data_IF_567753678902
#
_entry.id   IF_567753678902
#
_cell.length_a   1.000
_cell.length_b   1.000
_cell.length_c   1.000
_cell.angle_alpha   90.00
_cell.angle_beta   90.00
_cell.angle_gamma   90.00
#
_symmetry.space_group_name_H-M   'P 1'
#
loop_
_entity.id
_entity.type
_entity.pdbx_description
1 polymer ?
#
# COMPACT_ATOMS: atom_id res chain seq x y z
N UNK A 1 -25.64 7.40 -16.81
CA UNK A 1 -24.21 7.93 -17.01
C UNK A 1 -23.62 8.19 -15.59
N UNK A 2 -22.70 7.79 -14.83
CA UNK A 2 -22.23 8.65 -14.18
C UNK A 2 -21.84 10.08 -14.06
N UNK A 3 -21.99 10.89 -13.39
CA UNK A 3 -21.74 12.18 -13.62
C UNK A 3 -20.33 12.41 -13.17
N UNK A 4 -19.42 13.34 -13.60
CA UNK A 4 -18.23 13.16 -13.35
C UNK A 4 -17.59 13.67 -11.99
N UNK A 5 -18.49 14.03 -11.34
CA UNK A 5 -18.75 14.42 -9.55
C UNK A 5 -18.67 13.05 -8.37
N UNK A 6 -19.38 11.48 -9.15
CA UNK A 6 -19.61 10.78 -9.36
C UNK A 6 -18.05 10.14 -8.84
N UNK A 7 -17.14 10.41 -9.74
CA UNK A 7 -16.39 9.38 -10.42
C UNK A 7 -14.69 10.43 -9.22
N UNK A 8 -15.00 11.65 -9.47
CA UNK A 8 -13.77 12.56 -8.41
C UNK A 8 -14.25 11.79 -7.08
N UNK A 9 -15.33 12.12 -6.73
CA UNK A 9 -15.67 10.98 -4.96
C UNK A 9 -14.85 9.76 -5.05
N UNK A 10 -15.24 9.23 -5.75
CA UNK A 10 -14.52 7.56 -5.57
C UNK A 10 -13.29 7.81 -5.33
N UNK A 11 -12.56 8.61 -6.10
CA UNK A 11 -10.73 8.71 -5.52
C UNK A 11 -10.69 9.56 -4.51
N UNK A 12 -11.05 10.42 -4.43
CA UNK A 12 -11.58 10.57 -3.01
C UNK A 12 -11.03 10.40 -1.87
N UNK A 13 -11.91 9.29 -1.39
CA UNK A 13 -11.63 8.62 0.05
C UNK A 13 -10.85 7.57 -0.01
N UNK A 14 -10.43 6.94 -1.11
CA UNK A 14 -9.56 6.69 -1.52
C UNK A 14 -7.87 6.87 -1.34
N UNK A 15 -7.79 8.03 -1.72
CA UNK A 15 -6.76 8.63 -2.13
C UNK A 15 -7.15 9.94 -0.26
N UNK A 16 -7.60 10.28 0.31
CA UNK A 16 -7.61 10.20 1.91
C UNK A 16 -7.05 8.71 2.74
N UNK A 17 -7.66 8.12 2.57
CA UNK A 17 -7.16 6.60 3.14
C UNK A 17 -5.66 6.33 3.04
N UNK A 18 -5.07 6.93 1.71
CA UNK A 18 -3.71 6.58 1.35
C UNK A 18 -2.84 7.98 1.98
N UNK A 19 -3.62 8.96 2.06
CA UNK A 19 -2.84 10.28 3.09
C UNK A 19 -2.88 9.47 4.21
N UNK A 20 -3.64 8.80 5.07
CA UNK A 20 -3.70 8.92 6.55
C UNK A 20 -2.69 7.43 6.41
N UNK A 21 -2.91 6.71 5.50
CA UNK A 21 -0.86 5.73 5.62
C UNK A 21 0.21 6.40 5.33
N UNK A 22 0.21 7.69 4.68
CA UNK A 22 1.41 8.12 4.86
C UNK A 22 1.62 9.31 6.11
N UNK A 23 0.54 9.40 7.16
CA UNK A 23 0.77 10.23 8.07
C UNK A 23 0.94 9.33 9.83
N UNK A 24 0.54 8.37 9.44
CA UNK A 24 0.67 6.82 10.07
C UNK A 24 2.51 6.65 9.61
N UNK A 25 2.83 6.79 8.60
CA UNK A 25 4.30 5.97 7.84
C UNK A 25 5.26 6.99 8.87
N UNK A 26 4.95 8.57 8.66
CA UNK A 26 5.87 9.76 9.00
C UNK A 26 5.95 9.47 10.65
N UNK A 27 4.82 9.66 11.26
CA UNK A 27 4.93 9.18 12.80
C UNK A 27 5.44 8.13 13.53
N UNK A 28 5.61 7.08 12.53
CA UNK A 28 6.46 5.46 13.03
C UNK A 28 7.44 5.90 12.51
N UNK A 29 8.43 6.06 11.33
CA UNK A 29 9.47 6.20 11.15
C UNK A 29 9.91 7.69 12.49
N UNK A 30 9.49 8.81 12.47
CA UNK A 30 10.26 9.73 13.48
C UNK A 30 10.34 9.13 14.68
N UNK A 31 9.03 8.63 15.17
CA UNK A 31 9.47 8.58 16.86
C UNK A 31 10.26 6.82 16.70
N UNK A 32 10.41 6.00 15.84
CA UNK A 32 11.73 5.12 15.60
C UNK A 32 12.81 5.83 15.63
N UNK A 33 13.04 6.05 14.23
CA UNK A 33 14.44 6.89 14.29
C UNK A 33 14.97 8.65 15.18
N UNK A 34 13.94 9.05 16.12
CA UNK A 34 14.70 9.93 16.71
C UNK A 34 14.09 9.94 18.26
N UNK A 35 13.49 8.84 18.51
CA UNK A 35 13.43 8.80 20.58
C UNK A 35 14.74 7.92 20.86
N UNK A 36 14.77 9.12 21.88
CA UNK A 36 16.02 8.14 23.27
C UNK A 36 15.40 6.72 23.42
N UNK A 37 16.62 5.99 23.88
CA UNK A 37 15.86 4.80 24.49
C UNK A 37 15.09 4.82 25.56
N UNK A 38 15.20 5.59 26.49
CA UNK A 38 14.55 6.04 27.62
C UNK A 38 13.01 6.71 27.04
N UNK A 39 12.58 7.13 26.03
CA UNK A 39 11.70 7.66 25.74
C UNK A 39 10.72 6.49 25.26
N UNK A 40 11.52 5.46 24.28
CA UNK A 40 10.95 4.36 23.62
C UNK A 40 10.51 3.46 25.04
N UNK A 41 10.74 3.59 26.10
CA UNK A 41 10.23 2.77 27.33
C UNK A 41 8.69 3.11 27.65
N UNK A 42 8.36 4.41 27.36
CA UNK A 42 6.99 4.97 27.36
C UNK A 42 5.52 4.34 26.96
N UNK A 43 4.67 4.35 27.93
CA UNK A 43 3.18 4.02 27.36
C UNK A 43 2.75 4.58 25.82
N UNK A 44 3.40 6.17 25.66
CA UNK A 44 3.24 6.91 24.29
C UNK A 44 3.56 6.48 23.34
N UNK A 45 5.08 5.68 23.36
CA UNK A 45 6.06 5.16 22.33
C UNK A 45 4.82 3.58 21.72
N UNK A 46 4.82 3.14 23.00
CA UNK A 46 3.79 1.45 22.60
C UNK A 46 2.41 1.65 21.92
N UNK A 47 1.87 3.06 22.72
CA UNK A 47 0.39 3.07 21.81
C UNK A 47 0.65 3.49 19.86
N UNK A 48 2.12 4.24 20.34
CA UNK A 48 2.54 5.04 18.83
C UNK A 48 2.76 3.63 17.84
N UNK A 49 3.31 2.59 18.16
CA UNK A 49 3.70 1.83 17.51
C UNK A 49 2.81 0.87 17.33
N UNK A 50 1.34 0.72 18.09
CA UNK A 50 0.16 -0.05 17.59
C UNK A 50 -0.06 0.80 16.81
N UNK A 51 -0.29 2.02 16.31
CA UNK A 51 -0.64 2.71 14.77
C UNK A 51 0.39 2.50 13.47
N UNK A 52 1.77 2.12 14.30
CA UNK A 52 2.47 2.25 13.26
C UNK A 52 2.25 0.17 12.71
N UNK A 53 1.94 0.10 12.82
CA UNK A 53 1.22 -1.47 12.25
C UNK A 53 0.49 -1.74 11.02
N UNK A 54 0.07 -0.35 10.86
CA UNK A 54 -1.03 0.18 9.74
C UNK A 54 -0.11 0.76 8.65
N UNK A 55 0.78 1.23 8.15
CA UNK A 55 0.84 2.05 6.91
C UNK A 55 1.03 1.57 6.08
N UNK A 56 2.13 0.27 6.31
CA UNK A 56 2.17 -0.91 5.28
C UNK A 56 1.17 -1.96 4.39
N UNK A 57 0.44 -2.59 5.83
CA UNK A 57 -0.71 -3.11 5.73
C UNK A 57 -1.48 -2.27 4.97
N UNK A 58 -1.73 -0.91 4.75
CA UNK A 58 -2.82 0.41 4.25
C UNK A 58 -1.95 0.42 2.84
N UNK A 59 -1.21 0.50 2.61
CA UNK A 59 -0.61 1.05 1.40
C UNK A 59 -0.68 -0.42 0.07
N UNK A 60 -0.83 -1.47 1.10
CA UNK A 60 -0.56 -2.86 0.01
C UNK A 60 -1.82 -3.55 0.13
N UNK A 61 -3.22 -2.73 0.77
CA UNK A 61 -4.35 -2.86 0.19
C UNK A 61 -5.08 -2.10 -0.74
N UNK A 62 -4.82 -0.55 -0.32
CA UNK A 62 -4.82 0.30 -1.18
C UNK A 62 -4.48 0.14 -2.99
N UNK A 63 -3.02 -0.56 -2.51
CA UNK A 63 -2.48 -0.95 -4.16
C UNK A 63 -3.53 -1.91 -4.96
N UNK A 64 -3.85 -2.89 -3.86
CA UNK A 64 -4.63 -4.00 -4.38
C UNK A 64 -6.04 -3.28 -5.24
N UNK A 65 -6.68 -2.36 -4.23
CA UNK A 65 -8.19 -1.72 -4.29
C UNK A 65 -7.78 -1.04 -6.34
N UNK A 66 -6.75 -0.30 -6.04
CA UNK A 66 -6.46 0.65 -7.41
C UNK A 66 -6.05 -0.58 -8.57
N UNK A 67 -5.32 -2.16 -8.17
CA UNK A 67 -5.70 -2.51 -9.34
C UNK A 67 -6.28 -3.15 -9.62
N UNK A 68 -7.37 -3.12 -8.86
CA UNK A 68 -9.00 -4.09 -9.23
C UNK A 68 -9.64 -2.99 -9.76
N UNK A 69 -9.86 -1.35 -9.93
CA UNK A 69 -10.14 -0.37 -10.64
C UNK A 69 -9.53 -0.20 -12.46
N UNK A 70 -8.31 -0.35 -12.54
CA UNK A 70 -7.64 -0.29 -13.49
C UNK A 70 -7.76 -1.80 -14.37
N UNK A 71 -7.80 -2.44 -13.52
CA UNK A 71 -8.16 -4.38 -14.22
C UNK A 71 -9.82 -4.04 -14.87
N UNK A 72 -10.71 -3.74 -14.33
CA UNK A 72 -12.25 -3.67 -14.35
C UNK A 72 -12.34 -3.03 -15.45
N UNK A 73 -11.43 -1.11 -15.47
CA UNK A 73 -11.55 -0.47 -16.38
C UNK A 73 -11.44 -1.01 -17.71
N UNK A 74 -9.70 -1.46 -17.85
CA UNK A 74 -9.62 -2.36 -18.78
C UNK A 74 -10.28 -3.63 -18.98
N UNK A 75 -10.74 -4.29 -18.61
CA UNK A 75 -11.85 -5.49 -18.72
C UNK A 75 -12.83 -4.74 -19.60
N UNK A 76 -13.57 -4.18 -18.68
CA UNK A 76 -14.88 -3.05 -19.28
C UNK A 76 -14.69 -2.74 -20.62
N UNK A 77 -13.25 -1.85 -21.29
CA UNK A 77 -12.89 -1.85 -22.52
C UNK A 77 -12.65 -2.78 -23.67
N UNK A 78 -12.98 -4.56 -23.22
CA UNK A 78 -12.70 -5.49 -24.09
C UNK A 78 -11.41 -5.99 -24.39
N UNK A 79 -10.53 -5.40 -23.67
CA UNK A 79 -9.02 -5.84 -23.93
C UNK A 79 -8.69 -7.16 -23.41
N UNK A 80 -7.80 -7.75 -24.51
CA UNK A 80 -7.81 -9.30 -23.95
C UNK A 80 -7.31 -9.35 -22.79
N UNK A 81 -7.27 -10.34 -22.03
CA UNK A 81 -6.57 -10.93 -21.16
C UNK A 81 -5.42 -10.66 -20.53
N UNK A 82 -4.62 -11.38 -21.74
CA UNK A 82 -2.94 -11.12 -21.96
C UNK A 82 -2.36 -9.13 -21.69
N UNK A 83 -2.91 -8.58 -22.54
CA UNK A 83 -3.16 -7.56 -22.89
C UNK A 83 -3.01 -6.35 -21.08
N UNK A 84 -4.04 -7.11 -20.21
CA UNK A 84 -4.64 -6.14 -19.14
C UNK A 84 -3.69 -6.87 -18.18
N UNK A 85 -3.06 -8.18 -18.58
CA UNK A 85 -1.90 -8.96 -17.56
C UNK A 85 -0.49 -7.82 -17.54
N UNK A 86 -0.26 -8.01 -18.84
CA UNK A 86 1.10 -6.89 -19.49
C UNK A 86 1.20 -5.55 -18.95
N UNK A 87 0.16 -5.10 -19.12
CA UNK A 87 0.09 -3.75 -18.40
C UNK A 87 0.37 -3.24 -17.21
N UNK A 88 -0.42 -4.51 -16.44
CA UNK A 88 -0.48 -4.02 -14.88
C UNK A 88 0.72 -4.92 -14.35
N UNK A 89 1.09 -6.43 -15.08
CA UNK A 89 2.97 -6.64 -14.74
C UNK A 89 3.58 -5.79 -15.16
N UNK A 90 3.67 -4.79 -16.38
CA UNK A 90 5.42 -3.64 -16.26
C UNK A 90 5.00 -2.78 -15.47
N UNK A 91 3.67 -2.49 -14.80
CA UNK A 91 3.61 -1.51 -14.02
C UNK A 91 3.76 -1.72 -12.16
N UNK A 92 3.38 -3.10 -12.17
CA UNK A 92 4.00 -3.61 -11.16
C UNK A 92 5.85 -3.63 -11.14
N UNK A 93 6.34 -4.08 -12.30
CA UNK A 93 7.75 -3.97 -12.20
C UNK A 93 8.40 -2.65 -12.34
N UNK A 94 7.46 -1.90 -12.93
CA UNK A 94 8.32 0.03 -12.73
C UNK A 94 8.43 0.46 -11.29
N UNK A 95 7.34 -0.42 -10.36
CA UNK A 95 7.52 0.38 -8.71
C UNK A 95 8.40 -0.79 -8.64
N UNK A 96 8.57 -2.23 -8.80
CA UNK A 96 9.25 -2.89 -8.14
C UNK A 96 10.85 -2.26 -8.40
N UNK A 97 11.41 -1.71 -9.66
CA UNK A 97 12.62 -0.80 -10.32
C UNK A 97 12.93 0.17 -8.98
N UNK A 98 11.77 0.98 -9.27
CA UNK A 98 11.97 2.17 -8.13
C UNK A 98 12.19 2.12 -6.85
N UNK A 99 11.82 0.73 -5.99
CA UNK A 99 12.33 0.28 -4.82
C UNK A 99 13.46 -0.37 -4.97
N UNK A 100 14.22 -1.01 -6.09
CA UNK A 100 15.81 -0.97 -6.41
C UNK A 100 16.96 0.27 -6.37
N UNK A 101 15.94 0.94 -7.39
CA UNK A 101 16.80 1.98 -6.97
C UNK A 101 16.67 3.16 -6.16
N UNK A 102 15.87 3.17 -4.86
CA UNK A 102 15.57 3.90 -4.24
C UNK A 102 16.76 3.43 -2.93
N UNK A 103 16.76 1.61 -3.04
CA UNK A 103 18.05 1.53 -2.43
C UNK A 103 19.21 1.92 -3.03
N UNK A 104 19.29 1.56 -3.71
CA UNK A 104 20.59 1.93 -4.89
C UNK A 104 21.16 3.31 -4.19
N UNK A 105 19.86 4.44 -4.34
CA UNK A 105 20.00 6.10 -3.79
C UNK A 105 20.64 6.01 -2.78
N UNK A 106 19.54 5.38 -1.62
CA UNK A 106 20.12 5.39 0.17
C UNK A 106 22.11 5.06 -0.08
N UNK A 107 21.96 3.85 -0.88
CA UNK A 107 23.81 3.20 -0.41
C UNK A 107 24.74 4.68 -1.15
N UNK A 108 24.21 4.54 -2.28
CA UNK A 108 25.10 6.06 -2.53
C UNK A 108 25.41 7.22 -1.57
N UNK A 109 24.26 7.46 -0.74
CA UNK A 109 24.19 8.96 -0.09
C UNK A 109 24.85 8.57 1.44
N UNK A 110 24.66 7.42 1.72
CA UNK A 110 25.22 7.10 2.90
C UNK A 110 26.69 6.64 3.08
N UNK A 111 27.74 7.29 1.51
CA UNK A 111 28.66 7.20 1.14
C UNK A 111 30.13 6.28 2.20
N UNK A 112 29.09 5.31 2.18
CA UNK A 112 30.35 3.69 2.83
C UNK A 112 29.91 3.88 3.96
N UNK A 113 28.84 4.35 4.54
CA UNK A 113 28.76 3.89 6.36
C UNK A 113 27.54 2.68 6.26
N UNK A 114 26.39 2.44 5.03
CA UNK A 114 25.76 1.16 4.95
C UNK A 114 26.89 0.35 4.38
N UNK A 115 26.42 -1.02 4.84
CA UNK A 115 26.36 -2.08 4.68
C UNK A 115 26.03 -2.82 2.95
N UNK A 116 27.02 -3.46 2.05
CA UNK A 116 26.77 -3.31 0.54
C UNK A 116 24.81 -4.47 0.82
N UNK A 117 25.13 -5.69 2.11
CA UNK A 117 23.77 -5.83 2.20
C UNK A 117 22.36 -5.18 2.10
N UNK A 118 22.53 -4.31 2.60
CA UNK A 118 21.64 -2.94 2.57
C UNK A 118 20.97 -2.39 1.25
N UNK A 119 21.62 -2.55 0.03
CA UNK A 119 21.27 -2.28 -1.61
C UNK A 119 20.08 -3.71 -1.70
N UNK A 120 20.19 -5.02 -1.38
CA UNK A 120 19.46 -5.89 -2.01
C UNK A 120 18.43 -6.53 -0.36
N UNK A 121 18.36 -5.09 0.57
CA UNK A 121 16.92 -5.47 1.48
C UNK A 121 15.73 -5.48 0.62
N UNK A 122 14.83 -6.11 1.35
CA UNK A 122 13.25 -6.03 0.88
C UNK A 122 12.91 -4.61 1.27
N UNK A 123 12.38 -4.05 0.58
CA UNK A 123 11.93 -2.97 1.01
C UNK A 123 10.31 -2.94 0.83
N UNK A 124 9.37 -2.14 1.24
CA UNK A 124 7.58 -2.04 1.17
C UNK A 124 7.79 -2.13 -0.35
N UNK A 125 8.20 -0.94 -1.38
CA UNK A 125 8.04 -0.54 -2.45
C UNK A 125 8.71 -1.87 -3.65
N UNK A 126 9.11 -2.52 -3.03
CA UNK A 126 9.54 -3.65 -3.76
C UNK A 126 8.37 -5.27 -3.08
N UNK A 127 8.16 -4.98 -2.51
CA UNK A 127 6.39 -5.84 -1.74
C UNK A 127 5.40 -5.67 -2.68
N UNK A 128 5.47 -3.96 -2.55
CA UNK A 128 4.46 -3.96 -3.28
C UNK A 128 4.13 -4.49 -4.85
N UNK A 129 5.25 -3.74 -5.26
CA UNK A 129 5.46 -4.00 -6.93
C UNK A 129 5.69 -5.87 -7.05
N UNK A 130 6.34 -6.78 -6.48
CA UNK A 130 5.97 -7.92 -6.75
C UNK A 130 4.41 -8.56 -6.32
N UNK A 131 4.14 -7.64 -5.61
CA UNK A 131 2.28 -8.25 -5.10
C UNK A 131 1.38 -8.08 -6.59
N UNK A 132 2.09 -6.61 -7.39
CA UNK A 132 1.02 -6.28 -8.58
C UNK A 132 1.24 -6.99 -9.65
N UNK A 133 2.63 -7.87 -9.42
CA UNK A 133 3.07 -8.92 -10.89
C UNK A 133 2.17 -9.75 -10.77
N UNK A 134 2.13 -10.75 -9.38
CA UNK A 134 1.38 -11.70 -9.14
C UNK A 134 0.11 -11.30 -9.37
N UNK A 135 -0.64 -10.55 -8.66
CA UNK A 135 -1.98 -9.70 -8.77
C UNK A 135 -2.40 -10.07 -10.42
N UNK A 136 -1.36 -9.71 -11.33
CA UNK A 136 -1.23 -9.69 -12.81
C UNK A 136 -1.75 -10.76 -13.27
N UNK A 137 -0.44 -11.74 -12.93
CA UNK A 137 -0.74 -13.77 -12.91
C UNK A 137 -2.08 -14.17 -12.59
N UNK A 138 -2.61 -13.62 -11.87
CA UNK A 138 -3.38 -14.20 -10.96
C UNK A 138 -5.02 -13.80 -11.78
N UNK A 139 -4.76 -12.54 -12.00
CA UNK A 139 -6.28 -12.08 -13.20
C UNK A 139 -6.27 -12.39 -14.15
N UNK A 140 -5.15 -12.76 -14.53
CA UNK A 140 -4.78 -13.43 -16.33
C UNK A 140 -5.53 -14.27 -16.04
N UNK A 141 -5.01 -15.12 -15.53
CA UNK A 141 -5.63 -16.59 -15.39
C UNK A 141 -6.46 -16.79 -14.97
N UNK A 142 -7.58 -15.84 -14.25
CA UNK A 142 -9.13 -15.91 -14.00
C UNK A 142 -9.63 -15.59 -15.55
N UNK A 143 -8.93 -14.22 -16.19
CA UNK A 143 -9.92 -14.30 -17.10
C UNK A 143 -9.44 -14.85 -18.53
N UNK A 144 -8.43 -15.63 -18.96
CA UNK A 144 -7.87 -16.64 -19.44
C UNK A 144 -9.18 -17.71 -19.49
N UNK A 145 -9.31 -18.58 -17.90
CA UNK A 145 -9.92 -19.48 -17.90
C UNK A 145 -11.62 -19.35 -17.98
N UNK A 146 -12.62 -18.41 -17.20
CA UNK A 146 -13.45 -18.28 -16.77
C UNK A 146 -14.31 -17.26 -17.99
N UNK A 147 -15.37 -17.47 -18.76
CA UNK A 147 -15.99 -16.39 -19.66
C UNK A 147 -17.21 -16.70 -18.95
N UNK A 148 -18.33 -15.42 -18.97
CA UNK A 148 -19.42 -14.95 -18.73
C UNK A 148 -20.23 -14.30 -17.24
N UNK A 149 -20.83 -14.97 -16.93
CA UNK A 149 -21.28 -14.39 -15.33
C UNK A 149 -20.21 -14.91 -13.77
N UNK A 150 -19.69 -15.75 -14.06
CA UNK A 150 -18.49 -16.61 -13.57
C UNK A 150 -17.65 -15.88 -13.12
N UNK A 151 -16.77 -15.18 -14.21
CA UNK A 151 -15.77 -14.25 -14.10
C UNK A 151 -15.68 -13.09 -12.82
N UNK A 152 -16.37 -13.04 -12.83
CA UNK A 152 -16.75 -11.87 -11.72
C UNK A 152 -16.65 -12.37 -10.49
N UNK A 153 -17.20 -13.16 -10.35
CA UNK A 153 -17.03 -14.68 -8.79
C UNK A 153 -15.91 -14.97 -8.72
N UNK A 154 -14.66 -15.47 -9.81
CA UNK A 154 -13.82 -15.76 -9.92
C UNK A 154 -12.81 -14.94 -9.57
N UNK A 155 -13.10 -13.58 -9.90
CA UNK A 155 -11.86 -12.23 -9.95
C UNK A 155 -12.19 -11.71 -7.58
N UNK A 156 -13.52 -12.11 -7.46
CA UNK A 156 -13.67 -11.74 -5.93
C UNK A 156 -12.74 -13.24 -5.06
N UNK A 157 -13.29 -14.20 -5.43
CA UNK A 157 -12.91 -15.55 -4.54
C UNK A 157 -11.49 -15.63 -4.90
N UNK A 158 -10.59 -16.05 -6.24
CA UNK A 158 -9.52 -16.18 -6.22
C UNK A 158 -8.72 -15.07 -5.65
N UNK A 159 -8.83 -13.83 -5.29
CA UNK A 159 -7.95 -12.96 -4.68
C UNK A 159 -8.18 -13.42 -2.84
N UNK A 160 -9.47 -13.66 -2.76
CA UNK A 160 -9.82 -13.93 -1.40
C UNK A 160 -9.16 -15.19 -1.26
N UNK A 161 -8.96 -16.31 -1.90
CA UNK A 161 -8.12 -17.23 -1.22
C UNK A 161 -7.02 -17.32 -1.49
N UNK A 162 -6.26 -16.53 -2.41
CA UNK A 162 -4.41 -15.97 -2.31
C UNK A 162 -4.30 -15.42 -1.02
N UNK A 163 -5.25 -14.72 -0.53
CA UNK A 163 -4.82 -13.93 0.43
C UNK A 163 -4.83 -14.68 1.98
N UNK A 164 -6.13 -15.87 2.07
CA UNK A 164 -6.26 -17.03 3.11
C UNK A 164 -4.71 -17.57 3.18
N UNK A 165 -4.39 -18.18 1.88
CA UNK A 165 -3.14 -19.11 1.44
C UNK A 165 -1.97 -18.21 2.23
N UNK A 166 -2.07 -16.84 1.81
CA UNK A 166 -0.76 -16.57 1.63
C UNK A 166 -0.68 -16.00 3.62
N UNK A 167 -2.10 -15.80 4.50
CA UNK A 167 -1.66 -15.71 5.69
C UNK A 167 -1.64 -17.29 6.51
N UNK A 168 -2.48 -18.19 5.85
CA UNK A 168 -1.57 -19.97 6.59
C UNK A 168 -0.29 -20.24 6.28
N UNK A 169 0.26 -20.25 5.11
CA UNK A 169 1.15 -20.54 4.89
C UNK A 169 2.19 -19.65 5.52
N UNK A 170 2.27 -18.13 6.35
CA UNK A 170 3.34 -17.34 6.54
C UNK A 170 3.57 -18.38 7.81
N UNK A 171 3.34 -18.53 9.06
CA UNK A 171 3.88 -19.33 10.20
C UNK A 171 4.92 -20.38 9.38
N UNK A 172 4.65 -21.75 8.66
CA UNK A 172 5.73 -22.08 8.72
C UNK A 172 6.64 -21.90 7.65
N UNK A 173 6.57 -20.90 6.38
CA UNK A 173 7.48 -20.21 5.95
C UNK A 173 8.49 -19.17 6.84
N UNK A 174 7.99 -19.10 7.87
CA UNK A 174 8.91 -18.40 8.85
C UNK A 174 9.41 -19.08 10.10
N UNK A 175 9.13 -20.30 10.08
CA UNK A 175 9.64 -20.89 11.78
C UNK A 175 10.01 -22.34 11.39
N UNK A 176 8.96 -23.23 10.64
CA UNK A 176 9.10 -24.78 10.39
C UNK A 176 9.93 -25.47 9.45
N UNK A 177 9.95 -24.46 8.16
CA UNK A 177 10.22 -24.52 6.64
C UNK A 177 10.46 -23.99 6.16
N UNK A 178 11.84 -23.39 5.72
CA UNK A 178 12.43 -22.21 4.62
C UNK A 178 13.10 -23.26 3.50
N UNK A 179 13.16 -22.11 2.60
CA UNK A 179 13.88 -22.36 1.55
C UNK A 179 15.26 -22.30 1.31
N UNK A 180 15.84 -23.06 2.32
CA UNK A 180 18.00 -22.68 2.44
C UNK A 180 18.05 -23.12 1.20
N UNK A 181 17.85 -23.29 0.15
CA UNK A 181 18.75 -23.03 -1.24
C UNK A 181 18.66 -22.41 -2.30
N UNK A 182 17.76 -21.46 -1.52
CA UNK A 182 17.45 -19.98 -2.39
C UNK A 182 18.88 -19.36 -1.59
N UNK A 183 19.64 -18.29 -2.46
CA UNK A 183 20.20 -17.83 -2.09
C UNK A 183 19.68 -16.28 -1.22
N UNK A 184 20.40 -15.76 -0.10
CA UNK A 184 19.56 -15.02 0.96
C UNK A 184 18.50 -13.94 0.11
N UNK A 185 19.28 -13.24 -1.09
CA UNK A 185 18.45 -11.88 -1.20
C UNK A 185 17.19 -12.62 -1.99
N UNK A 186 17.01 -13.84 -2.63
CA UNK A 186 15.71 -13.92 -3.52
C UNK A 186 15.38 -14.77 -2.06
N UNK A 187 15.20 -15.54 -0.79
CA UNK A 187 14.71 -16.25 -0.07
C UNK A 187 14.60 -14.45 1.36
N UNK A 188 14.72 -13.81 0.80
CA UNK A 188 14.08 -12.43 1.64
C UNK A 188 13.44 -12.04 1.08
N UNK A 189 13.16 -12.15 -0.22
CA UNK A 189 11.29 -11.97 -0.53
C UNK A 189 10.37 -12.81 -0.39
N UNK A 190 10.91 -13.80 0.08
CA UNK A 190 9.67 -14.73 0.60
C UNK A 190 9.57 -14.87 2.42
N UNK A 191 9.94 -14.71 3.20
CA UNK A 191 9.98 -14.94 4.38
C UNK A 191 11.21 -13.47 5.40
N UNK A 192 11.90 -12.71 4.03
CA UNK A 192 12.38 -11.87 5.10
C UNK A 192 14.04 -11.83 5.90
N UNK A 193 14.84 -13.00 5.33
CA UNK A 193 15.94 -13.70 5.92
C UNK A 193 16.98 -12.74 6.32
N UNK A 194 17.07 -12.00 5.15
CA UNK A 194 18.20 -11.15 4.52
C UNK A 194 19.74 -12.13 5.14
N UNK A 195 20.79 -11.00 5.19
CA UNK A 195 22.06 -11.96 5.33
C UNK A 195 22.21 -12.64 6.99
N UNK A 196 20.83 -12.63 7.53
CA UNK A 196 20.78 -13.14 9.01
C UNK A 196 20.42 -14.78 9.41
N UNK A 197 20.19 -15.40 8.11
CA UNK A 197 20.02 -16.57 8.29
C UNK A 197 18.82 -16.70 9.16
N UNK A 198 17.87 -15.67 9.94
CA UNK A 198 16.29 -16.06 10.63
C UNK A 198 15.72 -14.77 9.69
N UNK A 199 13.85 -14.88 9.40
CA UNK A 199 12.80 -14.06 9.47
C UNK A 199 13.17 -12.85 10.02
N UNK A 200 12.86 -11.76 9.76
CA UNK A 200 13.28 -10.64 10.28
C UNK A 200 11.86 -9.53 10.11
N UNK A 201 11.89 -9.30 11.28
CA UNK A 201 10.23 -8.53 11.14
C UNK A 201 10.13 -7.08 10.79
N UNK A 202 11.47 -6.38 10.97
CA UNK A 202 11.50 -5.15 10.18
C UNK A 202 11.73 -5.19 8.60
N UNK A 203 11.27 -6.33 7.96
CA UNK A 203 11.65 -6.45 6.40
C UNK A 203 10.08 -6.47 5.97
N UNK A 204 9.89 -6.47 4.53
CA UNK A 204 8.65 -6.82 3.69
C UNK A 204 8.56 -8.25 2.39
N UNK A 205 8.73 -8.94 3.49
CA UNK A 205 8.61 -10.10 1.90
C UNK A 205 7.35 -10.27 2.08
N UNK A 206 7.05 -11.53 0.89
CA UNK A 206 5.90 -11.61 0.42
C UNK A 206 5.03 -12.34 1.78
N UNK A 207 5.40 -13.24 2.22
CA UNK A 207 4.83 -13.93 3.74
C UNK A 207 5.20 -12.85 4.93
N UNK A 208 4.22 -12.30 5.43
CA UNK A 208 2.23 -11.91 4.93
C UNK A 208 1.85 -11.38 3.79
N UNK A 209 2.82 -10.57 3.83
CA UNK A 209 2.90 -9.01 3.16
C UNK A 209 1.70 -8.56 2.28
N UNK A 210 2.20 -9.59 1.18
CA UNK A 210 1.41 -9.60 -0.04
C UNK A 210 0.08 -10.19 -0.03
N UNK A 211 -0.59 -10.95 1.37
CA UNK A 211 -2.22 -11.03 1.59
C UNK A 211 -2.82 -9.61 1.88
N UNK A 212 -2.40 -8.31 1.93
CA UNK A 212 -2.67 -7.34 2.63
C UNK A 212 -3.05 -6.76 0.67
N UNK A 213 -2.73 -6.75 -0.07
CA UNK A 213 -2.60 -6.19 -1.50
C UNK A 213 -3.75 -7.38 -2.37
N UNK A 214 -3.53 -8.66 -1.69
CA UNK A 214 -4.69 -9.43 -2.41
C UNK A 214 -6.04 -9.64 -1.93
N UNK A 215 -6.06 -9.04 -0.49
CA UNK A 215 -7.07 -8.96 0.04
C UNK A 215 -8.14 -7.71 -0.33
N UNK A 216 -7.39 -6.35 -0.56
CA UNK A 216 -7.63 -5.18 -1.04
C UNK A 216 -8.28 -5.52 -2.61
N UNK A 217 -7.35 -6.50 -3.62
CA UNK A 217 -7.77 -6.53 -4.80
C UNK A 217 -9.32 -7.46 -4.58
N UNK A 218 -10.01 -8.42 -4.02
CA UNK A 218 -10.59 -8.82 -3.56
C UNK A 218 -12.16 -7.79 -3.19
N UNK A 219 -11.41 -6.85 -2.25
CA UNK A 219 -12.58 -5.52 -1.86
C UNK A 219 -12.65 -4.83 -3.15
N UNK A 220 -11.66 -4.38 -3.70
CA UNK A 220 -11.71 -3.45 -4.82
C UNK A 220 -12.72 -4.49 -6.07
N UNK A 221 -12.72 -5.70 -6.41
CA UNK A 221 -13.54 -6.27 -7.32
C UNK A 221 -15.23 -6.04 -6.87
N UNK A 222 -15.21 -6.41 -5.50
CA UNK A 222 -16.82 -6.04 -4.49
C UNK A 222 -17.15 -4.98 -4.87
N UNK A 223 -16.36 -3.52 -4.23
CA UNK A 223 -16.81 -2.56 -4.92
C UNK A 223 -16.97 -1.77 -6.28
N UNK A 224 -16.44 -2.48 -7.34
CA UNK A 224 -16.34 -2.26 -8.98
C UNK A 224 -17.73 -3.49 -9.55
N UNK A 225 -18.20 -4.08 -8.94
CA UNK A 225 -19.66 -4.81 -9.40
C UNK A 225 -20.47 -3.50 -9.64
N UNK A 226 -21.12 -3.93 -10.75
CA UNK A 226 -22.52 -3.22 -11.03
C UNK A 226 -23.55 -2.71 -9.89
N UNK A 227 -23.85 -4.30 -8.94
CA UNK A 227 -24.18 -3.99 -7.50
C UNK A 227 -24.13 -3.19 -6.22
N UNK A 228 -22.67 -3.00 -6.46
CA UNK A 228 -21.85 -2.09 -5.18
C UNK A 228 -22.07 -0.58 -6.00
N UNK A 229 -21.71 -0.85 -7.35
CA UNK A 229 -21.50 0.96 -7.68
C UNK A 229 -22.92 1.63 -7.89
N UNK A 230 -24.03 1.10 -7.69
CA UNK A 230 -25.46 1.23 -7.54
C UNK A 230 -26.12 2.07 -6.29
N UNK A 231 -25.26 1.20 -5.12
CA UNK A 231 -25.31 1.13 -3.76
C UNK A 231 -24.18 1.58 -2.67
N UNK A 232 -23.51 2.52 -3.15
CA UNK A 232 -22.38 2.19 -2.78
C UNK A 232 -22.17 3.02 -0.99
N UNK A 233 -23.39 3.18 -0.78
CA UNK A 233 -23.82 4.16 0.06
C UNK A 233 -24.41 3.21 1.69
N UNK A 234 -24.60 1.76 1.12
CA UNK A 234 -25.11 0.61 1.72
C UNK A 234 -23.30 -0.74 1.77
N UNK A 235 -23.20 -0.64 0.47
CA UNK A 235 -22.11 -1.57 0.44
C UNK A 235 -20.78 -0.84 1.49
N UNK A 236 -20.52 0.00 1.40
CA UNK A 236 -18.90 1.03 2.03
C UNK A 236 -19.26 0.68 3.69
N UNK A 237 -20.12 0.97 3.96
CA UNK A 237 -21.04 0.57 5.42
C UNK A 237 -20.90 -0.77 6.03
N UNK A 238 -21.29 -1.33 4.82
CA UNK A 238 -21.51 -2.91 5.61
C UNK A 238 -20.17 -3.50 5.39
N UNK A 239 -19.31 -3.48 4.64
CA UNK A 239 -17.51 -3.13 5.00
C UNK A 239 -17.34 -3.10 5.73
N UNK A 240 -17.38 -2.21 6.48
CA UNK A 240 -16.96 -1.95 7.63
C UNK A 240 -17.40 -2.64 8.94
N UNK A 241 -18.69 -3.29 8.98
CA UNK A 241 -19.62 -4.18 9.69
C UNK A 241 -19.63 -5.84 9.42
N UNK A 242 -18.71 -6.10 8.09
CA UNK A 242 -17.67 -7.22 7.97
C UNK A 242 -16.50 -7.16 8.50
N UNK A 243 -15.96 -5.79 8.67
CA UNK A 243 -14.88 -5.63 9.08
C UNK A 243 -14.64 -6.09 10.60
N UNK A 244 -15.54 -5.42 11.05
CA UNK A 244 -15.79 -5.99 12.73
C UNK A 244 -16.08 -7.60 12.69
N UNK A 245 -16.68 -7.94 12.09
CA UNK A 245 -17.13 -9.38 12.23
C UNK A 245 -15.32 -10.12 12.17
N UNK A 246 -14.92 -9.66 10.93
CA UNK A 246 -13.37 -10.30 10.86
C UNK A 246 -12.78 -9.85 11.78
N UNK A 247 -12.58 -8.65 12.44
CA UNK A 247 -11.40 -8.58 14.08
C UNK A 247 -12.47 -9.54 15.26
N UNK A 248 -13.38 -9.65 15.50
CA UNK A 248 -13.65 -10.66 16.50
C UNK A 248 -13.65 -11.67 15.99
N UNK A 249 -13.75 -12.09 14.49
CA UNK A 249 -13.35 -14.17 14.29
C UNK A 249 -12.28 -14.14 14.57
N UNK A 250 -11.27 -12.98 14.21
CA UNK A 250 -9.34 -13.21 14.85
C UNK A 250 -9.51 -13.47 15.84
N UNK A 251 -9.94 -12.96 16.74
CA UNK A 251 -9.91 -12.92 18.26
C UNK A 251 -10.82 -14.17 18.77
N UNK A 252 -11.42 -14.26 18.40
CA UNK A 252 -12.41 -16.15 18.98
C UNK A 252 -11.36 -16.92 18.30
N UNK A 253 -11.10 -17.17 17.38
CA UNK A 253 -10.50 -18.33 16.74
C UNK A 253 -9.10 -18.31 17.42
N UNK A 254 -7.71 -16.83 18.02
CA UNK A 254 -6.92 -17.13 18.72
C UNK A 254 -7.24 -17.33 19.94
N UNK A 255 -8.17 -16.98 20.43
CA UNK A 255 -8.53 -17.80 22.18
C UNK A 255 -8.87 -19.48 22.04
N UNK A 256 -9.27 -19.66 20.82
CA UNK A 256 -9.63 -20.92 20.59
C UNK A 256 -8.29 -22.23 21.88
N UNK A 257 -8.11 -23.10 22.64
CA UNK A 257 -7.06 -23.87 22.79
C UNK A 257 -6.60 -24.77 21.92
N UNK A 258 -6.90 -24.57 20.77
CA UNK A 258 -6.08 -25.55 19.82
C UNK A 258 -5.45 -24.69 19.49
N UNK A 259 -3.93 -25.67 19.40
CA UNK A 259 -2.85 -24.85 18.34
C UNK A 259 -2.35 -25.63 16.72
N UNK A 260 -2.69 -24.41 15.86
CA UNK A 260 -2.74 -25.07 14.76
C UNK A 260 -0.94 -25.23 14.38
N UNK A 261 -0.22 -24.53 14.83
CA UNK A 261 1.04 -24.19 14.36
C UNK A 261 2.03 -24.71 15.34
N UNK A 262 3.41 -25.06 15.20
CA UNK A 262 4.61 -26.07 15.82
C UNK A 262 4.86 -24.57 16.88
N UNK A 263 5.11 -23.25 16.44
CA UNK A 263 4.98 -22.46 16.71
C UNK A 263 4.62 -21.11 17.14
N UNK A 264 3.84 -20.74 18.06
CA UNK A 264 3.13 -19.55 18.44
C UNK A 264 3.87 -18.29 18.46
N UNK A 265 3.42 -17.34 17.11
CA UNK A 265 3.85 -15.81 16.91
C UNK A 265 2.42 -15.01 16.75
N UNK A 266 2.24 -14.22 17.47
CA UNK A 266 0.85 -13.36 17.06
C UNK A 266 1.19 -12.50 16.41
N UNK A 267 2.32 -11.68 16.57
CA UNK A 267 2.56 -10.38 16.27
C UNK A 267 3.23 -10.29 14.68
N UNK A 268 3.58 -11.45 14.55
CA UNK A 268 4.35 -11.30 12.89
C UNK A 268 4.06 -12.44 12.12
N UNK A 269 3.49 -13.46 12.63
CA UNK A 269 3.13 -14.87 11.60
C UNK A 269 1.46 -15.24 11.99
N UNK A 270 1.03 -15.04 12.56
CA UNK A 270 -0.47 -15.01 13.19
C UNK A 270 -1.37 -15.03 11.92
N UNK A 271 -1.94 -15.96 11.95
CA UNK A 271 -3.04 -15.61 10.59
C UNK A 271 -4.43 -15.25 11.25
N UNK A 272 -4.46 -15.29 12.67
CA UNK A 272 -5.37 -14.53 13.23
C UNK A 272 -5.14 -12.94 13.66
N UNK A 273 -4.40 -12.71 13.77
CA UNK A 273 -3.58 -11.40 13.56
C UNK A 273 -3.62 -10.44 12.11
N UNK A 274 -3.39 -11.66 10.90
CA UNK A 274 -3.59 -11.30 9.87
C UNK A 274 -4.83 -10.79 9.77
N UNK A 275 -6.04 -11.55 9.74
CA UNK A 275 -7.50 -11.52 9.77
C UNK A 275 -7.74 -9.96 10.70
N UNK A 276 -7.52 -9.87 11.98
CA UNK A 276 -7.60 -8.46 12.33
C UNK A 276 -7.31 -7.37 11.92
N UNK A 277 -6.07 -7.18 11.40
CA UNK A 277 -5.30 -6.47 10.53
C UNK A 277 -6.05 -6.12 9.24
N UNK A 278 -6.42 -7.07 8.12
CA UNK A 278 -7.65 -6.96 7.21
C UNK A 278 -9.20 -6.45 7.72
N UNK A 279 -9.61 -7.01 8.61
CA UNK A 279 -10.73 -6.43 9.62
C UNK A 279 -10.51 -5.23 9.82
N UNK A 280 -9.34 -4.32 10.52
CA UNK A 280 -9.37 -3.17 10.51
C UNK A 280 -9.45 -2.29 9.13
N UNK A 281 -8.66 -2.90 8.01
CA UNK A 281 -8.61 -2.34 6.78
C UNK A 281 -10.08 -1.78 6.11
N UNK A 282 -10.87 -3.10 6.28
CA UNK A 282 -11.92 -2.88 5.67
C UNK A 282 -12.93 -1.65 6.55
N UNK A 283 -12.77 -1.74 8.26
CA UNK A 283 -13.20 -0.77 9.10
C UNK A 283 -12.87 0.67 8.56
N UNK A 284 -11.54 1.43 8.61
CA UNK A 284 -10.86 2.13 7.98
C UNK A 284 -11.39 2.62 6.75
N UNK A 285 -11.07 1.41 5.58
CA UNK A 285 -12.00 2.24 4.49
C UNK A 285 -13.37 2.81 4.49
N UNK A 286 -14.07 1.58 5.38
CA UNK A 286 -15.47 2.53 6.04
C UNK A 286 -15.92 3.59 6.36
N UNK A 287 -14.96 4.13 7.69
CA UNK A 287 -14.64 5.06 8.02
C UNK A 287 -14.00 6.33 7.40
N UNK A 288 -13.03 6.05 6.36
CA UNK A 288 -12.49 7.23 5.13
C UNK A 288 -13.66 7.49 4.06
N UNK A 289 -14.85 6.64 3.44
CA UNK A 289 -15.91 7.01 3.28
C UNK A 289 -16.78 7.55 3.60
N UNK A 290 -17.20 7.19 4.89
CA UNK A 290 -18.01 7.95 5.92
C UNK A 290 -17.76 9.40 6.27
N UNK A 291 -16.30 9.69 6.41
CA UNK A 291 -15.72 11.05 6.56
C UNK A 291 -15.63 11.81 5.29
N UNK A 292 -15.24 11.55 4.08
CA UNK A 292 -15.02 11.97 2.96
C UNK A 292 -17.22 12.24 2.42
N UNK A 293 -17.96 11.01 2.86
CA UNK A 293 -19.46 12.21 2.26
C UNK A 293 -19.97 12.77 3.24
N UNK A 294 -20.45 12.54 4.56
CA UNK A 294 -20.77 13.27 5.46
C UNK A 294 -19.98 13.79 6.57
N UNK A 295 -18.33 13.72 6.83
CA UNK A 295 -17.58 14.62 7.48
C UNK A 295 -17.07 15.36 6.86
N UNK A 296 -16.13 16.16 7.56
CA UNK A 296 -15.20 17.53 6.86
C UNK A 296 -13.86 17.00 5.96
N UNK A 297 -13.93 15.94 6.04
CA UNK A 297 -12.62 15.14 4.69
C UNK A 297 -12.26 15.45 3.58
N UNK A 298 -13.62 16.60 2.59
CA UNK A 298 -13.92 17.44 1.41
C UNK A 298 -13.88 18.25 1.54
N UNK A 299 -13.96 18.91 2.64
CA UNK A 299 -14.60 20.38 2.88
C UNK A 299 -12.77 21.29 2.79
N UNK A 300 -13.30 22.25 1.49
CA UNK A 300 -12.28 23.06 1.15
C UNK A 300 -11.15 22.09 0.59
N UNK A 301 -9.81 22.70 1.02
CA UNK A 301 -8.20 21.75 1.39
C UNK A 301 -8.48 20.57 2.23
N UNK A 302 -8.15 19.90 0.95
CA UNK A 302 -8.46 18.03 1.98
C UNK A 302 -6.62 17.71 2.44
N UNK A 303 -5.37 18.08 3.15
CA UNK A 303 -4.62 17.34 3.66
C UNK A 303 -3.98 16.23 3.25
N UNK A 304 -4.88 15.31 3.53
CA UNK A 304 -4.54 13.64 3.72
C UNK A 304 -5.23 13.46 1.93
N UNK A 305 -6.03 14.02 1.16
CA UNK A 305 -5.98 14.00 -0.06
C UNK A 305 -4.81 13.99 -0.94
N UNK A 306 -4.58 15.16 -0.45
CA UNK A 306 -3.09 15.78 -1.03
C UNK A 306 -1.84 15.18 -1.05
N UNK A 307 -1.49 13.94 -0.01
CA UNK A 307 -0.90 13.53 0.49
C UNK A 307 -0.67 12.25 -0.32
N UNK A 308 -1.70 11.49 0.23
CA UNK A 308 -2.61 10.37 -0.90
C UNK A 308 -2.21 10.52 -2.38
N UNK A 309 -2.86 11.77 -3.34
CA UNK A 309 -2.06 12.00 -4.52
C UNK A 309 -0.52 11.92 -4.78
N UNK A 310 0.31 12.61 -4.08
CA UNK A 310 1.12 12.52 -3.86
C UNK A 310 2.43 11.40 -3.28
N UNK A 311 1.94 10.37 -2.63
CA UNK A 311 2.62 9.15 -1.94
C UNK A 311 3.57 8.70 -1.89
N UNK A 312 3.86 8.55 -2.90
CA UNK A 312 5.53 7.97 -3.85
C UNK A 312 6.52 8.68 -3.45
N UNK A 313 5.94 10.04 -3.85
CA UNK A 313 7.51 11.29 -3.56
C UNK A 313 7.19 11.70 -2.41
N UNK A 314 6.45 12.09 -1.37
CA UNK A 314 6.24 12.17 -0.44
C UNK A 314 7.26 10.82 0.74
N UNK A 315 6.75 9.71 0.20
CA UNK A 315 7.62 8.41 0.55
C UNK A 315 8.99 8.72 0.47
N UNK A 316 9.51 9.23 -0.62
CA UNK A 316 10.73 9.17 -0.88
C UNK A 316 11.51 9.78 -0.40
N UNK A 317 10.96 11.17 -0.12
CA UNK A 317 11.27 12.67 0.43
C UNK A 317 11.43 12.36 1.96
N UNK A 318 10.28 11.65 2.65
CA UNK A 318 10.71 11.95 4.45
C UNK A 318 12.01 10.84 4.57
N UNK A 319 11.82 9.50 4.08
CA UNK A 319 12.84 9.27 4.56
C UNK A 319 14.57 9.58 4.78
N UNK A 320 14.87 10.56 3.60
CA UNK A 320 15.78 10.84 3.63
C UNK A 320 16.03 11.93 4.92
N UNK A 321 14.73 12.47 5.01
CA UNK A 321 14.65 13.68 6.22
C UNK A 321 14.94 13.04 7.62
N UNK A 322 14.16 11.47 7.55
CA UNK A 322 14.30 10.86 9.16
C UNK A 322 15.90 9.84 9.49
N UNK A 323 15.37 9.03 8.38
CA UNK A 323 16.56 8.01 8.17
C UNK A 323 17.82 8.26 7.88
N UNK A 324 17.69 9.46 6.41
CA UNK A 324 18.79 9.53 5.72
C UNK A 324 20.33 9.86 6.30
N UNK A 325 20.87 10.77 5.72
CA UNK A 325 22.00 11.31 6.44
C UNK A 325 21.83 13.00 7.00
N UNK A 326 21.13 13.22 6.22
CA UNK A 326 20.73 14.69 6.59
C UNK A 326 19.08 14.87 7.51
N UNK A 327 19.10 13.98 8.16
CA UNK A 327 18.17 13.66 9.37
C UNK A 327 17.81 14.75 10.49
N UNK A 328 16.46 15.57 10.06
CA UNK A 328 16.12 17.02 11.17
C UNK A 328 16.58 16.93 12.24
N UNK A 329 16.52 15.84 13.05
CA UNK A 329 16.46 15.53 14.46
C UNK A 329 17.46 14.83 14.56
N UNK A 330 18.27 14.92 15.73
CA UNK A 330 19.59 13.83 15.88
C UNK A 330 18.98 12.23 16.47
N UNK A 331 19.58 11.31 16.05
CA UNK A 331 18.89 10.29 15.87
C UNK A 331 18.95 9.43 17.31
N UNK A 332 18.01 8.88 17.79
CA UNK A 332 17.92 8.05 18.88
C UNK A 332 18.87 9.22 20.39
N UNK A 333 17.79 10.15 20.66
CA UNK A 333 18.40 11.06 21.74
C UNK A 333 17.35 11.86 21.62
N UNK A 334 16.34 12.08 21.39
CA UNK A 334 15.76 13.67 21.49
C UNK A 334 14.29 12.80 22.38
N UNK A 335 13.19 13.40 22.96
CA UNK A 335 12.48 13.45 24.43
C UNK A 335 10.77 13.69 22.77
N UNK A 336 9.82 13.00 23.97
CA UNK A 336 8.58 12.82 22.80
C UNK A 336 8.09 14.49 22.22
N UNK A 337 8.43 15.27 23.04
CA UNK A 337 7.55 16.46 22.85
C UNK A 337 8.56 17.14 21.32
N UNK A 338 9.79 16.75 21.62
CA UNK A 338 10.75 17.47 20.34
C UNK A 338 10.70 16.56 18.98
N UNK A 339 10.58 15.45 19.23
CA UNK A 339 9.91 13.98 18.45
C UNK A 339 8.57 14.74 17.44
N UNK A 340 7.99 15.22 18.14
CA UNK A 340 6.61 15.38 17.83
C UNK A 340 6.65 16.75 17.08
N UNK A 341 7.15 17.64 17.57
CA UNK A 341 7.51 18.73 16.57
C UNK A 341 8.37 18.73 15.69
N UNK A 342 8.95 17.99 15.66
CA UNK A 342 9.98 17.36 14.18
C UNK A 342 9.34 16.67 13.39
N UNK A 343 7.53 15.91 13.45
CA UNK A 343 6.81 14.87 13.28
C UNK A 343 5.84 16.07 12.50
N UNK A 344 5.35 17.31 13.11
CA UNK A 344 4.93 18.21 12.90
C UNK A 344 5.54 18.89 11.29
N UNK A 345 6.59 19.34 11.55
CA UNK A 345 7.64 19.89 10.65
C UNK A 345 7.90 19.15 9.25
N UNK A 346 7.91 17.88 9.56
CA UNK A 346 7.99 16.66 8.21
C UNK A 346 6.64 16.74 7.39
N UNK A 347 5.60 16.75 8.24
CA UNK A 347 4.24 16.65 7.39
C UNK A 347 3.70 17.83 7.21
N UNK A 348 3.69 18.84 7.27
CA UNK A 348 3.95 20.75 6.29
C UNK A 348 4.81 20.72 5.40
N UNK A 349 6.40 20.02 5.42
CA UNK A 349 6.82 19.59 4.63
C UNK A 349 6.50 19.14 3.30
N UNK A 350 6.15 17.81 3.61
CA UNK A 350 5.30 16.78 2.46
C UNK A 350 4.14 17.21 2.55
N UNK A 351 3.27 17.86 2.59
CA UNK A 351 2.39 18.66 2.23
C UNK A 351 2.60 19.72 1.37
N UNK A 352 3.21 20.77 1.62
CA UNK A 352 3.60 21.80 0.94
C UNK A 352 4.28 20.98 -0.70
N UNK A 353 5.26 19.96 -0.26
CA UNK A 353 5.65 19.09 -1.53
C UNK A 353 4.49 18.48 -2.56
N UNK A 354 4.04 17.87 -1.38
CA UNK A 354 2.65 17.34 -2.72
C UNK A 354 1.64 18.23 -3.52
N UNK A 355 1.64 19.47 -2.56
CA UNK A 355 0.89 20.45 -3.09
C UNK A 355 1.60 21.21 -4.20
N UNK A 356 2.80 21.34 -4.26
CA UNK A 356 3.50 21.92 -5.37
C UNK A 356 3.55 20.84 -6.77
N UNK A 357 3.96 20.04 -6.34
CA UNK A 357 4.00 19.14 -7.17
C UNK A 357 2.30 18.74 -8.29
N UNK A 358 0.77 18.98 -7.30
CA UNK A 358 -0.17 18.68 -7.88
C UNK A 358 -0.30 19.64 -8.66
N UNK A 359 -0.02 20.80 -8.40
CA UNK A 359 -0.02 22.09 -8.81
C UNK A 359 0.18 22.23 -10.32
N UNK A 360 2.40 21.69 -10.35
CA UNK A 360 2.62 21.65 -11.76
C UNK A 360 2.18 20.94 -12.60
N UNK A 361 1.63 19.74 -12.47
CA UNK A 361 1.15 18.36 -13.04
C UNK A 361 0.01 19.46 -13.54
N UNK A 362 -0.47 20.08 -13.01
CA UNK A 362 -2.08 20.83 -13.39
C UNK A 362 -1.75 21.97 -14.87
N UNK A 363 -0.43 23.01 -14.87
CA UNK A 363 -0.01 23.69 -15.50
C UNK A 363 -0.09 22.55 -16.88
N UNK A 364 -0.47 22.57 -17.96
CA UNK A 364 -0.11 22.28 -19.22
C UNK A 364 1.12 22.59 -19.59
N UNK A 365 2.15 22.68 -19.88
CA UNK A 365 3.56 23.00 -20.54
C UNK A 365 2.50 23.57 -21.66
N UNK A 366 2.97 24.77 -21.99
CA UNK A 366 2.78 25.93 -22.92
C UNK A 366 3.84 25.56 -23.58
N UNK A 367 3.48 24.54 -24.76
CA UNK A 367 4.56 24.77 -25.53
C UNK A 367 3.77 26.09 -26.75
N UNK A 368 5.02 26.86 -27.21
CA UNK A 368 5.02 27.68 -27.91
C UNK A 368 4.44 27.04 -29.02
N UNK A 369 3.48 27.48 -29.58
CA UNK A 369 3.13 27.48 -31.13
C UNK A 369 3.90 28.20 -31.98
N UNK A 370 4.99 27.54 -32.55
CA UNK A 370 5.68 28.46 -33.34
C UNK A 370 4.64 28.04 -34.96
N UNK A 371 4.22 29.27 -35.02
CA UNK A 371 3.77 29.50 -36.27
C UNK A 371 4.61 29.04 -37.61
N UNK A 372 4.47 28.38 -38.08
CA UNK A 372 5.07 27.78 -39.30
C UNK A 372 3.74 27.93 -40.43
N UNK A 373 3.47 29.03 -41.04
CA UNK A 373 2.30 29.37 -41.51
C UNK A 373 2.64 27.93 -43.36
N UNK A 374 1.65 27.64 -43.80
CA UNK A 374 1.45 26.93 -45.25
C UNK A 374 0.13 27.99 -45.65
N UNK A 375 0.13 28.40 -46.86
CA UNK A 375 -1.54 29.29 -47.00
C UNK A 375 -2.16 28.46 -47.76
N UNK A 376 -3.82 28.53 -47.74
CA UNK A 376 -4.47 27.99 -48.03
C UNK A 376 -4.17 27.74 -49.53
N UNK A 377 -4.84 26.73 -50.31
CA UNK A 377 -4.98 26.47 -51.57
C UNK A 377 -6.63 26.69 -52.17
N UNK A 378 -6.70 27.51 -52.82
CA UNK A 378 -8.52 27.53 -53.01
C UNK A 378 -9.13 26.09 -53.52
N UNK A 379 -10.43 26.12 -53.35
CA UNK A 379 -11.12 24.80 -53.92
C UNK A 379 -11.68 25.47 -55.63
N UNK A 380 -11.15 24.40 -56.72
CA UNK A 380 -12.07 24.53 -58.07
C UNK A 380 -12.28 23.19 -58.45
N UNK A 381 -13.79 22.71 -58.43
CA UNK A 381 -14.41 21.99 -59.45
C UNK A 381 -13.89 20.77 -59.32
#
# INVERSE_FOLDING_TARGET
MPTADSGKFRLAYIDWMRGLACVLMFQTHCYDCWLSPQARQSKFFMYSQLAGTFPAPLFLFLAGISFALVTEKMWQKGLPPAQIAASTIRRGAEIFAFGLLFRLQEFVIAWGWAPGSDLLRVDVLNTIGVSMMLMGIVCWVVLAIHRGPHTRLALVLTPTGAALLISLLTPPLWTTWRPHWLSWPLESYINGVHNTGTPQPWLFPIFPWAGFAFAGLATGFILQSPWARQRETRVLPSLGVVGILVVELGRWLDAQPRQLYAVYDFWHTSPNFFLIRVGFLLAILSASYAWCRWGAGLWGFSPLVQLGQASLLVYWVHIEFVYGRFSILPKHSVGIGTASLGLLVIFLAMLLLAFIRTRMMRRPLLTPQSSLGFPPQPLSS
#
